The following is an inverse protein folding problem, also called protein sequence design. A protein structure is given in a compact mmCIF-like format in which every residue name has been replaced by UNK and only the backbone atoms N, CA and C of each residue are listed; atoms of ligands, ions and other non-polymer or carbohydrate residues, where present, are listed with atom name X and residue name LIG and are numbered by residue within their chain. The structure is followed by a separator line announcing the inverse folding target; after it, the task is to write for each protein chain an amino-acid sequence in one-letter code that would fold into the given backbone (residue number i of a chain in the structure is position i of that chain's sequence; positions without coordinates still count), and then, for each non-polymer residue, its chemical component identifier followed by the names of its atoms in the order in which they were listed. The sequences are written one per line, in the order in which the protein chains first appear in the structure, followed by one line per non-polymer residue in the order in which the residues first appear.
data_IF_176650773310
#
_entry.id   IF_176650773310
#
_cell.length_a   1.000
_cell.length_b   1.000
_cell.length_c   1.000
_cell.angle_alpha   90.00
_cell.angle_beta   90.00
_cell.angle_gamma   90.00
#
_symmetry.space_group_name_H-M   'P 1'
#
loop_
_entity.id
_entity.type
_entity.pdbx_description
1 polymer ?
#
# COMPACT_ATOMS: atom_id res chain seq x y z
N UNK A 1 -5.33 -0.95 74.03
CA UNK A 1 -6.49 -0.54 73.48
C UNK A 1 -6.86 0.24 72.39
N UNK A 2 -7.42 0.66 71.73
CA UNK A 2 -7.39 0.27 69.86
C UNK A 2 -6.79 1.21 69.70
N UNK A 3 -6.47 1.09 68.10
CA UNK A 3 -7.32 0.85 66.76
C UNK A 3 -6.39 0.41 65.38
N UNK A 4 -6.58 -0.99 64.55
CA UNK A 4 -5.76 -1.10 63.58
C UNK A 4 -6.71 -0.75 62.15
N UNK A 5 -6.25 -0.45 61.34
CA UNK A 5 -6.56 0.29 60.01
C UNK A 5 -5.87 -0.49 59.11
N UNK A 6 -5.82 -1.37 58.03
CA UNK A 6 -5.57 -1.90 57.26
C UNK A 6 -7.02 -2.17 56.34
N UNK A 7 -6.79 -2.17 54.62
CA UNK A 7 -6.08 -1.18 53.88
C UNK A 7 -7.23 -0.66 52.93
N UNK A 8 -6.95 0.11 51.48
CA UNK A 8 -7.35 -0.96 50.41
C UNK A 8 -6.50 -1.64 49.60
N UNK A 9 -6.36 -2.24 48.88
CA UNK A 9 -6.06 -3.11 47.70
C UNK A 9 -5.84 -2.35 46.71
N UNK A 10 -5.24 -2.74 45.43
CA UNK A 10 -4.25 -2.61 43.95
C UNK A 10 -4.45 -0.93 43.22
N UNK A 11 -3.15 -0.82 43.64
CA UNK A 11 -2.89 0.15 42.27
C UNK A 11 -2.42 -1.16 41.51
N UNK A 12 -3.03 -1.04 40.06
CA UNK A 12 -2.65 -1.59 38.52
C UNK A 12 -1.87 -1.32 38.43
N UNK A 13 -0.43 -1.82 38.52
CA UNK A 13 0.65 -1.93 38.13
C UNK A 13 0.36 -2.23 36.41
N UNK A 14 0.69 -0.80 35.59
CA UNK A 14 0.53 -0.61 34.39
C UNK A 14 1.31 -1.64 34.12
N UNK A 15 1.66 -2.76 33.34
CA UNK A 15 2.90 -3.46 32.55
C UNK A 15 3.07 -2.89 31.35
N UNK A 16 3.56 -1.88 30.80
CA UNK A 16 4.05 -1.03 29.98
C UNK A 16 4.81 -2.45 29.01
N UNK A 17 4.88 -2.92 28.75
CA UNK A 17 5.54 -4.06 27.74
C UNK A 17 6.25 -2.94 26.95
N UNK A 18 7.61 -3.02 26.89
CA UNK A 18 8.63 -2.55 25.31
C UNK A 18 7.79 -2.59 24.26
N UNK A 19 7.71 -1.45 23.54
CA UNK A 19 6.94 -1.43 22.18
C UNK A 19 8.22 -2.12 21.90
N UNK A 20 7.84 -2.94 20.68
CA UNK A 20 8.99 -3.77 19.83
C UNK A 20 9.53 -2.87 19.18
N UNK A 21 10.82 -2.71 19.32
CA UNK A 21 12.09 -1.72 18.27
C UNK A 21 11.66 -1.99 16.66
N UNK A 22 11.18 -1.42 16.00
CA UNK A 22 10.94 -1.72 14.48
C UNK A 22 12.23 -2.39 14.17
N UNK A 23 12.62 -3.42 13.88
CA UNK A 23 13.78 -4.09 13.19
C UNK A 23 13.68 -4.08 11.72
N UNK A 24 14.39 -2.79 11.31
CA UNK A 24 14.75 -2.69 10.03
C UNK A 24 16.12 -3.69 9.73
N UNK A 25 15.14 -5.03 9.28
CA UNK A 25 16.02 -5.90 8.04
C UNK A 25 16.21 -5.16 6.68
N UNK A 26 17.88 -5.29 6.85
CA UNK A 26 18.76 -4.96 5.05
C UNK A 26 18.59 -5.98 5.06
N UNK A 27 18.09 -5.90 3.52
CA UNK A 27 18.67 -7.22 2.93
C UNK A 27 20.20 -7.41 2.40
N UNK A 28 21.15 -8.52 2.58
CA UNK A 28 22.10 -9.24 2.65
C UNK A 28 22.45 -8.20 0.89
N UNK A 29 23.81 -7.75 1.12
CA UNK A 29 23.74 -6.73 -0.42
C UNK A 29 24.08 -8.37 -1.65
N UNK A 30 23.91 -8.09 -2.72
CA UNK A 30 23.93 -9.41 -3.92
C UNK A 30 25.48 -9.50 -4.19
N UNK A 31 26.28 -10.62 -3.71
CA UNK A 31 27.90 -10.95 -4.80
C UNK A 31 27.69 -9.67 -5.90
N UNK A 32 28.59 -9.16 -5.92
CA UNK A 32 29.34 -8.62 -6.92
C UNK A 32 29.35 -8.92 -8.44
N UNK A 33 28.54 -8.98 -9.32
CA UNK A 33 28.26 -9.44 -10.92
C UNK A 33 27.68 -10.96 -11.41
N UNK A 34 26.26 -10.96 -10.25
CA UNK A 34 25.06 -11.72 -11.08
C UNK A 34 23.51 -11.15 -10.33
N UNK A 35 23.50 -10.72 -11.94
CA UNK A 35 21.86 -10.57 -11.90
C UNK A 35 21.21 -11.66 -12.45
N UNK A 36 20.36 -12.47 -11.60
CA UNK A 36 19.55 -13.55 -12.13
C UNK A 36 17.82 -12.65 -12.12
N UNK A 37 17.02 -13.09 -12.73
CA UNK A 37 15.98 -12.28 -12.67
C UNK A 37 14.92 -13.25 -10.95
N UNK A 38 15.66 -14.02 -10.75
CA UNK A 38 15.31 -14.06 -9.34
C UNK A 38 15.98 -13.09 -8.01
N UNK A 39 17.02 -12.72 -8.19
CA UNK A 39 17.82 -11.65 -7.30
C UNK A 39 16.98 -10.03 -7.42
N UNK A 40 15.99 -10.03 -9.13
CA UNK A 40 15.40 -8.52 -8.94
C UNK A 40 14.28 -8.92 -8.40
N UNK A 41 13.71 -10.15 -8.28
CA UNK A 41 12.41 -10.31 -7.43
C UNK A 41 13.15 -9.82 -5.72
N UNK A 42 13.73 -10.74 -5.22
CA UNK A 42 14.22 -10.47 -3.54
C UNK A 42 15.11 -8.95 -3.11
N UNK A 43 16.21 -8.84 -4.19
CA UNK A 43 16.86 -7.57 -3.76
C UNK A 43 16.34 -6.29 -5.05
N UNK A 44 15.03 -5.62 -5.10
CA UNK A 44 15.01 -4.94 -6.19
C UNK A 44 16.30 -3.55 -6.05
N UNK A 45 16.01 -3.02 -7.16
CA UNK A 45 17.39 -1.90 -7.40
C UNK A 45 16.97 -0.92 -6.14
N UNK A 46 17.82 -0.18 -5.53
CA UNK A 46 17.80 1.08 -4.75
C UNK A 46 16.99 1.60 -5.49
N UNK A 47 17.48 2.39 -6.77
CA UNK A 47 16.08 3.42 -7.47
C UNK A 47 14.59 2.30 -7.23
N UNK A 48 14.26 1.71 -7.56
CA UNK A 48 12.98 1.09 -7.73
C UNK A 48 12.24 0.79 -5.62
N UNK A 49 13.37 0.65 -5.15
CA UNK A 49 13.01 0.21 -3.52
C UNK A 49 12.57 1.95 -3.56
N UNK A 50 13.30 3.15 -3.73
CA UNK A 50 12.79 4.41 -3.51
C UNK A 50 11.52 5.22 -3.96
N UNK A 51 11.66 4.71 -4.97
CA UNK A 51 10.51 4.73 -5.90
C UNK A 51 9.21 4.24 -4.81
N UNK A 52 8.97 3.11 -4.53
CA UNK A 52 8.35 2.50 -3.95
C UNK A 52 8.04 3.33 -2.42
N UNK A 53 8.48 3.39 -1.49
CA UNK A 53 8.88 4.63 -0.70
C UNK A 53 7.94 5.54 -1.44
N UNK A 54 8.31 6.62 -1.96
CA UNK A 54 7.78 7.38 -2.44
C UNK A 54 6.35 7.50 -2.39
N UNK A 55 6.24 6.14 -3.01
CA UNK A 55 4.69 6.10 -3.41
C UNK A 55 3.94 5.93 -2.48
N UNK A 56 4.62 4.68 -1.52
CA UNK A 56 3.62 4.50 0.02
C UNK A 56 3.16 6.05 1.00
N UNK A 57 4.22 6.64 0.85
CA UNK A 57 4.07 8.34 1.65
C UNK A 57 3.00 8.86 0.97
N UNK A 58 3.23 9.01 -0.51
CA UNK A 58 2.34 10.00 -1.28
C UNK A 58 0.40 9.32 -1.24
N UNK A 59 0.54 7.86 -0.70
CA UNK A 59 -0.91 7.35 -0.98
C UNK A 59 -1.47 7.50 0.55
N UNK A 60 -0.40 6.94 1.51
CA UNK A 60 -1.17 6.58 3.06
C UNK A 60 -1.41 8.49 3.46
N UNK A 61 -0.66 9.69 2.69
CA UNK A 61 -0.86 10.74 3.50
C UNK A 61 -1.91 11.57 2.46
N UNK A 62 -2.50 11.13 1.62
CA UNK A 62 -3.46 11.54 0.78
C UNK A 62 -3.24 12.48 -0.04
N UNK A 63 -1.70 13.10 -0.31
CA UNK A 63 -1.18 14.93 -0.45
C UNK A 63 -1.54 14.78 -2.36
N UNK A 64 -0.84 13.54 -2.93
CA UNK A 64 -1.04 13.74 -4.43
C UNK A 64 -1.05 12.56 -5.13
N UNK A 65 -2.45 12.05 -5.13
CA UNK A 65 -2.67 10.52 -5.96
C UNK A 65 -1.95 10.78 -7.42
N UNK A 66 -2.30 11.99 -8.11
CA UNK A 66 -2.09 12.26 -9.47
C UNK A 66 -0.47 11.76 -9.93
N UNK A 67 0.56 12.30 -9.13
CA UNK A 67 1.71 12.38 -8.94
C UNK A 67 2.32 10.37 -8.61
N UNK A 68 1.66 9.91 -7.78
CA UNK A 68 1.54 8.75 -7.62
C UNK A 68 1.15 8.20 -8.49
N UNK A 69 0.04 8.18 -9.47
CA UNK A 69 -0.21 7.42 -10.64
C UNK A 69 0.42 7.73 -11.63
N UNK A 70 1.07 8.82 -11.81
CA UNK A 70 2.27 8.75 -13.00
C UNK A 70 3.64 7.95 -12.41
N UNK A 71 3.70 7.56 -11.43
CA UNK A 71 5.28 6.75 -11.25
C UNK A 71 4.95 5.12 -10.86
N UNK A 72 3.30 4.97 -10.89
CA UNK A 72 3.08 3.40 -10.99
C UNK A 72 3.25 3.69 -12.35
N UNK A 73 2.67 4.38 -12.98
CA UNK A 73 2.49 3.80 -14.81
C UNK A 73 3.81 4.03 -15.41
N UNK A 74 5.30 4.84 -14.85
CA UNK A 74 6.21 4.52 -15.67
C UNK A 74 6.71 3.16 -14.94
N UNK A 75 6.75 2.74 -13.66
CA UNK A 75 7.28 1.06 -12.94
C UNK A 75 6.66 0.21 -13.60
N UNK A 76 4.78 0.40 -14.27
CA UNK A 76 4.37 -0.58 -15.14
C UNK A 76 5.34 -0.94 -16.66
N UNK A 77 5.65 0.14 -16.78
CA UNK A 77 6.51 0.30 -18.17
C UNK A 77 8.08 -0.54 -18.10
N UNK A 78 8.54 -0.25 -17.07
CA UNK A 78 10.12 -1.01 -16.93
C UNK A 78 9.68 -2.47 -16.41
N UNK A 79 10.57 -2.86 -17.27
CA UNK A 79 10.43 -4.45 -17.10
C UNK A 79 11.08 -5.45 -16.06
N UNK A 80 12.22 -4.56 -15.36
CA UNK A 80 12.61 -5.13 -13.92
C UNK A 80 11.26 -5.00 -12.95
N UNK A 81 11.16 -3.66 -12.25
CA UNK A 81 10.02 -3.35 -12.06
C UNK A 81 8.40 -3.99 -11.91
N UNK A 82 8.73 -4.69 -12.60
CA UNK A 82 7.40 -5.21 -13.18
C UNK A 82 7.10 -6.28 -12.09
N UNK A 83 8.13 -7.15 -12.27
CA UNK A 83 8.70 -8.57 -11.12
C UNK A 83 8.40 -8.01 -9.53
N UNK A 84 8.37 -6.85 -9.25
CA UNK A 84 8.19 -6.18 -7.62
C UNK A 84 7.35 -5.43 -7.63
N UNK A 85 5.87 -5.27 -8.00
CA UNK A 85 4.41 -5.07 -8.35
C UNK A 85 3.66 -5.81 -7.82
N UNK A 86 3.48 -5.98 -6.50
CA UNK A 86 2.18 -6.46 -5.45
C UNK A 86 0.89 -5.98 -5.68
N UNK A 87 0.37 -7.11 -5.35
CA UNK A 87 -1.46 -7.11 -5.18
C UNK A 87 -1.75 -5.39 -4.39
N UNK A 88 -0.91 -5.95 -3.06
CA UNK A 88 -0.94 -4.46 -2.14
C UNK A 88 -1.13 -2.88 -2.52
N UNK A 89 -0.40 -3.10 -3.52
CA UNK A 89 0.58 -1.38 -4.48
C UNK A 89 -1.10 -1.44 -5.02
N UNK A 90 -1.28 -2.23 -6.02
CA UNK A 90 -2.59 -1.90 -6.93
C UNK A 90 -3.93 -1.83 -5.97
N UNK A 91 -4.28 -2.49 -4.99
CA UNK A 91 -5.39 -1.72 -3.61
C UNK A 91 -5.24 -0.65 -3.88
N UNK A 92 -4.04 -0.36 -2.47
CA UNK A 92 -3.41 0.92 -2.04
C UNK A 92 -3.77 2.10 -3.18
N UNK A 93 -3.53 1.78 -4.81
CA UNK A 93 -4.25 2.99 -5.56
C UNK A 93 -5.93 2.67 -6.21
N UNK A 94 -6.21 1.42 -5.93
CA UNK A 94 -7.66 1.44 -6.05
C UNK A 94 -8.20 2.15 -5.06
N UNK A 95 -8.22 1.77 -3.90
CA UNK A 95 -8.61 2.51 -2.42
C UNK A 95 -8.36 4.07 -2.80
N UNK A 96 -7.25 4.74 -3.23
CA UNK A 96 -6.54 6.15 -3.40
C UNK A 96 -7.37 6.97 -4.26
N UNK A 97 -7.92 6.32 -5.32
CA UNK A 97 -9.16 6.96 -6.79
C UNK A 97 -10.26 6.80 -5.97
N UNK A 98 -10.56 5.90 -4.97
CA UNK A 98 -12.53 5.64 -4.31
C UNK A 98 -12.23 7.03 -3.76
N UNK A 99 -11.26 6.99 -2.69
CA UNK A 99 -11.20 7.73 -1.55
C UNK A 99 -11.15 9.37 -2.36
N UNK A 100 -10.33 9.28 -3.41
CA UNK A 100 -10.58 10.75 -4.27
C UNK A 100 -11.63 11.27 -5.16
N UNK A 101 -12.56 10.03 -5.61
CA UNK A 101 -14.08 10.06 -5.74
C UNK A 101 -14.88 10.47 -4.66
N UNK A 102 -14.74 10.05 -3.14
CA UNK A 102 -15.26 10.36 -2.45
C UNK A 102 -15.30 12.04 -1.59
N UNK A 103 -14.56 12.76 -2.34
CA UNK A 103 -14.48 13.51 -1.56
C UNK A 103 -15.50 14.67 -1.56
N UNK A 104 -15.78 15.40 -1.01
CA UNK A 104 -17.47 16.39 -1.41
C UNK A 104 -17.40 17.65 -1.63
N UNK A 105 -15.85 17.80 -1.86
CA UNK A 105 -15.53 19.40 -2.62
C UNK A 105 -15.33 19.33 -3.69
N UNK A 106 -15.06 18.45 -5.00
CA UNK A 106 -14.70 17.74 -6.20
C UNK A 106 -15.99 17.93 -6.98
N UNK A 107 -15.63 18.49 -8.03
CA UNK A 107 -16.53 18.85 -9.14
C UNK A 107 -16.82 17.28 -9.70
N UNK A 108 -18.35 17.45 -10.27
CA UNK A 108 -18.82 15.45 -11.10
C UNK A 108 -17.84 15.33 -11.88
N UNK A 109 -17.51 16.51 -12.58
CA UNK A 109 -16.30 16.17 -14.03
C UNK A 109 -14.63 15.25 -13.16
N UNK A 110 -14.66 15.71 -12.46
CA UNK A 110 -13.56 14.77 -11.74
C UNK A 110 -13.46 13.83 -11.11
N UNK A 111 -14.78 13.59 -9.93
CA UNK A 111 -15.23 12.44 -9.76
C UNK A 111 -15.42 11.42 -10.38
N UNK A 112 -16.29 11.72 -11.68
CA UNK A 112 -16.16 10.60 -12.85
C UNK A 112 -14.82 10.30 -13.54
N UNK A 113 -13.32 11.01 -13.63
CA UNK A 113 -12.25 10.97 -13.81
C UNK A 113 -11.86 10.09 -12.87
N UNK A 114 -11.95 10.08 -11.63
CA UNK A 114 -11.65 9.21 -10.64
C UNK A 114 -11.97 7.86 -10.44
N UNK A 115 -13.50 7.69 -10.77
CA UNK A 115 -13.95 6.67 -11.13
C UNK A 115 -13.56 5.59 -12.50
N UNK A 116 -13.43 6.12 -12.79
CA UNK A 116 -13.10 5.69 -14.54
C UNK A 116 -11.70 5.38 -14.60
N UNK A 117 -10.50 6.05 -13.99
CA UNK A 117 -9.33 5.51 -13.65
C UNK A 117 -9.10 3.81 -12.58
N UNK A 118 -10.34 4.03 -11.67
CA UNK A 118 -10.29 3.08 -10.69
C UNK A 118 -11.17 1.69 -11.69
N UNK A 119 -11.86 1.90 -12.24
CA UNK A 119 -12.10 1.03 -13.20
C UNK A 119 -11.35 0.67 -14.32
N UNK A 120 -10.94 1.22 -15.27
CA UNK A 120 -9.36 1.14 -16.01
C UNK A 120 -8.41 0.14 -14.99
N UNK A 121 -8.61 0.61 -14.14
CA UNK A 121 -7.12 -0.12 -13.35
C UNK A 121 -7.72 -1.81 -13.39
N UNK A 122 -9.07 -1.65 -12.25
CA UNK A 122 -9.51 -2.97 -12.15
C UNK A 122 -10.15 -3.89 -13.13
N UNK A 123 -10.19 -3.15 -14.18
CA UNK A 123 -10.58 -4.14 -15.67
C UNK A 123 -9.22 -4.66 -16.08
N UNK A 124 -8.31 -3.59 -16.14
CA UNK A 124 -6.82 -4.40 -16.47
C UNK A 124 -6.04 -5.50 -15.52
N UNK A 125 -6.66 -5.60 -13.89
CA UNK A 125 -6.01 -6.50 -12.81
C UNK A 125 -6.90 -7.57 -13.00
N UNK A 126 -8.09 -7.78 -13.94
CA UNK A 126 -9.12 -8.85 -14.27
C UNK A 126 -8.37 -9.38 -15.41
N UNK A 127 -8.81 -8.43 -16.43
CA UNK A 127 -7.94 -9.13 -17.92
C UNK A 127 -7.43 -10.24 -17.67
N UNK A 128 -7.67 -11.22 -18.51
CA UNK A 128 -6.96 -12.41 -18.84
C UNK A 128 -5.78 -12.26 -19.71
N UNK A 129 -6.01 -11.60 -20.74
CA UNK A 129 -5.42 -10.52 -21.11
C UNK A 129 -4.17 -9.65 -20.84
N UNK A 130 -4.22 -9.55 -19.60
CA UNK A 130 -3.48 -8.33 -18.95
C UNK A 130 -1.82 -9.07 -18.91
N UNK A 131 -0.73 -8.41 -19.45
CA UNK A 131 0.50 -8.45 -19.05
C UNK A 131 0.97 -8.82 -17.45
N UNK A 132 0.22 -8.64 -16.77
CA UNK A 132 0.63 -8.60 -15.38
C UNK A 132 0.91 -10.11 -14.90
N UNK A 133 1.27 -10.46 -13.63
CA UNK A 133 1.44 -11.90 -13.34
C UNK A 133 0.78 -11.40 -11.80
N UNK A 134 0.44 -10.15 -11.54
CA UNK A 134 -0.61 -9.96 -10.40
C UNK A 134 -2.15 -10.11 -10.61
N UNK A 135 -2.53 -11.29 -9.79
CA UNK A 135 -4.12 -11.21 -9.72
C UNK A 135 -4.96 -10.42 -8.34
N UNK A 136 -6.27 -10.24 -8.89
CA UNK A 136 -7.10 -9.68 -7.77
C UNK A 136 -7.57 -10.17 -6.63
N UNK A 137 -7.48 -9.94 -5.40
CA UNK A 137 -7.19 -10.37 -4.28
C UNK A 137 -8.66 -9.84 -3.50
N UNK A 138 -9.40 -10.68 -2.62
CA UNK A 138 -10.73 -10.15 -1.93
C UNK A 138 -10.77 -9.00 -1.67
N UNK A 139 -10.14 -8.03 -1.45
CA UNK A 139 -9.71 -6.93 -1.27
C UNK A 139 -10.03 -5.72 -2.34
N UNK A 140 -9.77 -6.10 -3.64
CA UNK A 140 -9.76 -5.63 -4.84
C UNK A 140 -11.25 -5.49 -5.28
N UNK A 141 -11.68 -6.79 -4.97
CA UNK A 141 -13.30 -6.56 -5.60
C UNK A 141 -14.10 -6.04 -4.42
N UNK A 142 -13.95 -6.05 -3.04
CA UNK A 142 -14.46 -5.19 -1.95
C UNK A 142 -14.16 -3.80 -2.66
N UNK A 143 -13.10 -3.29 -2.70
CA UNK A 143 -12.94 -1.77 -3.13
C UNK A 143 -14.25 -1.42 -4.77
N UNK A 144 -14.15 -2.40 -5.32
CA UNK A 144 -14.87 -2.53 -6.32
C UNK A 144 -16.60 -2.33 -6.15
N UNK A 145 -16.76 -2.94 -5.40
CA UNK A 145 -18.04 -3.32 -5.01
C UNK A 145 -18.58 -2.15 -3.93
N UNK A 146 -17.81 -1.33 -3.35
CA UNK A 146 -17.05 -0.51 -3.05
C UNK A 146 -18.33 0.95 -3.60
N UNK A 147 -16.88 1.32 -4.63
CA UNK A 147 -17.50 1.75 -5.77
C UNK A 147 -18.54 2.11 -6.83
N UNK A 148 -19.37 0.39 -6.58
CA UNK A 148 -20.63 0.65 -7.20
C UNK A 148 -21.55 1.08 -6.33
N UNK A 149 -21.94 0.64 -4.91
CA UNK A 149 -22.81 1.37 -3.99
C UNK A 149 -23.00 2.60 -3.99
N UNK A 150 -21.70 3.76 -4.14
CA UNK A 150 -21.83 5.15 -3.42
C UNK A 150 -21.83 5.77 -5.30
#
# INVERSE_FOLDING_TARGET
MPSRSIPPASEPLTSSLPSRIPLTLLPTPLPIGESSPLNTHFFPDSNVQHIFSVMDTLLRDGYDVPRAARMFDSLRQSEEARSTLDVDLYNSFLGAYLTEALKEDIPEKDRRAWLSSLWNLFTELTSKASKWIVRPNRESFAIALLALIK
#
